data_IF_591048064784
#
_entry.id   IF_591048064784
#
_cell.length_a   1.000
_cell.length_b   1.000
_cell.length_c   1.000
_cell.angle_alpha   90.00
_cell.angle_beta   90.00
_cell.angle_gamma   90.00
#
_symmetry.space_group_name_H-M   'P 1'
#
loop_
_entity.id
_entity.type
_entity.pdbx_description
1 polymer ?
#
# COMPACT_ATOMS: atom_id res chain seq x y z
N UNK A 1 -20.10 14.09 -13.10
CA UNK A 1 -18.94 13.37 -14.07
C UNK A 1 -17.75 13.98 -13.89
N UNK A 2 -16.76 13.30 -13.52
CA UNK A 2 -15.29 13.66 -13.07
C UNK A 2 -14.68 14.21 -14.81
N UNK A 3 -13.68 15.30 -14.73
CA UNK A 3 -13.28 15.70 -15.90
C UNK A 3 -12.17 14.91 -15.99
N UNK A 4 -11.27 14.61 -16.77
CA UNK A 4 -10.26 14.07 -17.48
C UNK A 4 -9.03 14.19 -16.91
N UNK A 5 -9.03 15.44 -16.61
CA UNK A 5 -7.46 15.73 -15.67
C UNK A 5 -7.53 15.04 -14.37
N UNK A 6 -8.42 15.35 -13.88
CA UNK A 6 -9.08 15.14 -12.23
C UNK A 6 -8.96 13.56 -12.28
N UNK A 7 -9.62 12.74 -12.95
CA UNK A 7 -9.37 11.34 -12.56
C UNK A 7 -8.01 10.91 -12.93
N UNK A 8 -7.36 11.15 -14.30
CA UNK A 8 -6.10 10.88 -14.27
C UNK A 8 -5.10 11.23 -13.10
N UNK A 9 -5.38 12.56 -12.16
CA UNK A 9 -4.59 12.74 -11.60
C UNK A 9 -4.57 11.70 -10.20
N UNK A 10 -5.98 11.46 -9.71
CA UNK A 10 -5.96 10.37 -8.89
C UNK A 10 -5.89 9.01 -9.41
N UNK A 11 -5.60 8.68 -10.66
CA UNK A 11 -5.33 7.42 -11.35
C UNK A 11 -3.67 7.29 -11.14
N UNK A 12 -3.12 8.16 -11.06
CA UNK A 12 -1.81 8.26 -11.09
C UNK A 12 -1.25 8.33 -10.03
N UNK A 13 -1.40 9.11 -8.76
CA UNK A 13 -1.66 9.18 -7.63
C UNK A 13 -1.51 7.77 -7.00
N UNK A 14 -2.95 6.93 -7.41
CA UNK A 14 -2.88 5.23 -6.94
C UNK A 14 -1.31 4.70 -6.87
N UNK A 15 -1.42 4.61 -8.52
CA UNK A 15 0.21 3.98 -8.89
C UNK A 15 1.57 4.29 -8.96
N UNK A 16 1.01 5.85 -8.28
CA UNK A 16 2.50 6.52 -7.47
C UNK A 16 2.63 5.66 -6.51
N UNK A 17 1.70 5.90 -5.72
CA UNK A 17 1.97 5.00 -4.11
C UNK A 17 2.00 3.79 -4.28
N UNK A 18 1.69 2.92 -5.27
CA UNK A 18 2.71 1.27 -5.15
C UNK A 18 3.61 1.22 -5.60
N UNK A 19 4.05 2.19 -6.57
CA UNK A 19 5.21 2.18 -7.06
C UNK A 19 6.54 2.53 -5.95
N UNK A 20 6.05 3.52 -5.45
CA UNK A 20 7.48 4.18 -4.04
C UNK A 20 7.16 3.20 -3.05
N UNK A 21 6.17 2.08 -2.70
CA UNK A 21 6.04 1.17 -1.67
C UNK A 21 7.39 0.10 -2.09
N UNK A 22 6.94 -0.12 -3.63
CA UNK A 22 7.82 -1.39 -4.20
C UNK A 22 9.04 -1.12 -4.51
N UNK A 23 9.78 0.38 -4.63
CA UNK A 23 10.80 0.66 -4.29
C UNK A 23 11.33 1.26 -3.00
N UNK A 24 10.77 0.88 -2.23
CA UNK A 24 11.25 1.21 -0.47
C UNK A 24 11.37 3.10 -0.83
N UNK A 25 10.41 3.75 -0.94
CA UNK A 25 11.13 4.81 -1.33
C UNK A 25 9.89 5.76 -0.29
N UNK A 26 9.91 5.00 1.26
CA UNK A 26 9.08 5.70 2.58
C UNK A 26 8.95 6.88 2.59
N UNK A 27 9.73 7.26 2.61
CA UNK A 27 9.71 9.11 2.71
C UNK A 27 8.69 9.68 1.95
N UNK A 28 8.96 9.29 0.63
CA UNK A 28 7.89 9.99 -0.75
C UNK A 28 6.12 9.39 -0.17
N UNK A 29 6.33 8.02 0.17
CA UNK A 29 5.11 7.33 0.24
C UNK A 29 4.18 7.92 1.70
N UNK A 30 5.03 8.42 2.54
CA UNK A 30 4.18 9.09 3.68
C UNK A 30 4.25 10.09 2.95
N UNK A 31 4.91 11.35 2.43
CA UNK A 31 4.25 12.36 2.48
C UNK A 31 3.57 12.27 1.29
N UNK A 32 2.33 11.50 0.59
CA UNK A 32 1.07 11.31 0.17
C UNK A 32 0.32 11.06 1.19
N UNK A 33 0.20 11.23 2.64
CA UNK A 33 -0.68 10.68 3.31
C UNK A 33 -0.17 11.75 4.59
N UNK A 34 0.35 12.93 4.10
CA UNK A 34 1.07 13.46 5.29
C UNK A 34 -0.61 14.10 6.01
N UNK A 35 -1.69 14.38 5.56
CA UNK A 35 -3.04 14.44 6.35
C UNK A 35 -3.85 13.52 6.12
N UNK A 36 -3.75 12.52 5.92
CA UNK A 36 -4.58 11.31 6.03
C UNK A 36 -3.92 10.23 6.60
N UNK A 37 -4.51 8.92 6.19
CA UNK A 37 -4.76 7.84 7.12
C UNK A 37 -5.15 6.73 6.04
N UNK A 38 -3.99 5.55 6.54
CA UNK A 38 -4.26 4.00 6.23
C UNK A 38 -4.84 3.48 7.21
N UNK A 39 -6.45 2.69 6.93
CA UNK A 39 -6.65 1.93 7.85
C UNK A 39 -7.19 0.18 7.54
N UNK A 40 -6.75 -0.49 7.96
CA UNK A 40 -6.65 -1.79 7.70
C UNK A 40 -7.99 -2.73 8.40
N UNK A 41 -9.42 -2.74 7.68
CA UNK A 41 -10.75 -3.24 7.67
C UNK A 41 -10.28 -4.34 8.48
N UNK A 42 -11.20 -4.34 9.08
CA UNK A 42 -11.50 -6.15 10.03
C UNK A 42 -10.55 -5.95 11.64
N UNK A 43 -9.37 -4.96 11.52
CA UNK A 43 -8.73 -5.33 12.63
C UNK A 43 -8.53 -3.92 13.49
N UNK A 44 -8.97 -2.66 12.70
CA UNK A 44 -8.69 -1.62 13.18
C UNK A 44 -7.61 -0.75 13.84
N UNK A 45 -6.87 -1.42 13.02
CA UNK A 45 -5.18 -0.83 12.76
C UNK A 45 -5.66 0.35 11.89
N UNK A 46 -4.99 1.86 12.51
CA UNK A 46 -5.09 3.09 11.90
C UNK A 46 -4.08 3.70 11.76
N UNK A 47 -2.67 3.89 10.68
CA UNK A 47 -1.71 4.56 10.33
C UNK A 47 -2.25 6.08 9.85
N UNK A 48 -1.72 7.13 10.76
CA UNK A 48 -2.49 8.45 10.10
C UNK A 48 -1.05 9.13 10.09
N UNK A 49 -1.44 10.20 8.99
CA UNK A 49 0.13 11.06 8.85
C UNK A 49 1.20 10.45 7.96
N UNK A 50 2.10 11.07 8.44
CA UNK A 50 3.16 10.85 7.30
C UNK A 50 3.87 9.60 8.58
N UNK A 51 3.64 9.85 9.71
CA UNK A 51 4.47 9.24 10.86
C UNK A 51 3.81 8.03 11.05
N UNK A 52 2.51 7.92 10.58
CA UNK A 52 1.83 6.24 10.72
C UNK A 52 2.38 5.64 9.28
N UNK A 53 2.19 6.13 8.10
CA UNK A 53 2.69 5.38 7.24
C UNK A 53 4.40 4.89 7.43
N UNK A 54 4.68 5.97 8.25
CA UNK A 54 6.16 5.21 8.32
C UNK A 54 6.65 4.66 9.30
N UNK A 55 5.70 3.99 10.24
CA UNK A 55 4.98 3.03 11.22
C UNK A 55 5.01 1.77 10.89
N UNK A 56 3.71 1.77 9.43
CA UNK A 56 3.72 1.21 8.98
C UNK A 56 4.83 0.21 7.61
N UNK A 57 5.53 1.06 7.14
CA UNK A 57 6.36 0.60 6.16
C UNK A 57 7.66 -0.34 7.29
N UNK A 58 7.63 0.57 8.93
CA UNK A 58 9.00 -0.42 9.43
C UNK A 58 8.19 -1.48 9.77
N UNK A 59 7.16 -2.23 9.58
CA UNK A 59 6.50 -3.38 9.63
C UNK A 59 6.46 -4.38 8.22
N UNK A 60 7.36 -3.98 7.84
CA UNK A 60 7.65 -4.47 6.24
C UNK A 60 9.28 -5.10 5.85
N UNK A 61 9.67 -6.11 5.28
CA UNK A 61 10.80 -6.19 5.11
C UNK A 61 11.16 -5.76 3.62
N UNK A 62 12.29 -4.82 3.77
CA UNK A 62 13.42 -4.86 2.77
C UNK A 62 14.86 -5.44 2.71
N UNK A 63 14.68 -5.30 1.43
CA UNK A 63 16.25 -6.12 0.92
C UNK A 63 17.26 -5.09 -0.17
N UNK A 64 18.55 -5.74 0.07
CA UNK A 64 19.16 -5.16 -0.54
C UNK A 64 19.25 -5.53 -2.22
N UNK A 65 20.16 -5.36 -2.92
CA UNK A 65 20.74 -5.51 -4.57
C UNK A 65 21.18 -7.26 -4.58
N UNK A 66 21.54 -7.88 -2.76
CA UNK A 66 22.49 -8.80 -3.32
C UNK A 66 21.04 -9.91 -2.07
N UNK A 67 19.43 -9.48 -1.52
CA UNK A 67 18.80 -9.92 -1.29
C UNK A 67 18.69 -10.12 0.21
N UNK A 68 20.20 -9.42 1.11
CA UNK A 68 20.19 -9.46 2.46
C UNK A 68 19.26 -8.74 2.96
N UNK A 69 18.29 -8.46 4.20
CA UNK A 69 17.69 -7.54 5.13
C UNK A 69 18.34 -6.24 4.85
N UNK A 70 18.11 -5.35 4.56
CA UNK A 70 17.96 -3.79 4.95
C UNK A 70 17.30 -2.79 5.54
N UNK A 71 17.79 -1.40 5.52
CA UNK A 71 17.18 -0.52 6.19
C UNK A 71 16.84 0.41 4.93
N UNK A 72 15.71 0.79 4.54
CA UNK A 72 15.25 1.71 2.91
C UNK A 72 15.62 3.02 3.58
N UNK A 73 15.86 3.15 4.56
CA UNK A 73 16.37 4.33 4.95
C UNK A 73 18.22 4.37 4.75
N UNK A 74 18.42 3.91 4.80
CA UNK A 74 20.07 3.63 4.69
C UNK A 74 20.63 3.39 3.11
N UNK A 75 20.08 2.43 2.70
CA UNK A 75 20.51 2.35 1.04
C UNK A 75 19.11 1.98 0.51
N UNK A 76 19.45 1.90 -0.79
CA UNK A 76 18.83 1.85 -1.84
C UNK A 76 17.86 -0.13 -1.22
N UNK A 77 16.61 -0.24 -0.75
CA UNK A 77 16.21 -1.47 -0.51
C UNK A 77 14.75 -1.80 -1.24
N UNK A 78 14.31 -2.98 -1.82
CA UNK A 78 12.57 -2.71 -2.26
C UNK A 78 12.77 -3.99 -1.30
N UNK A 79 10.89 -3.83 -0.87
CA UNK A 79 10.16 -5.13 -0.49
C UNK A 79 10.34 -6.15 -1.65
N UNK A 80 10.86 -6.63 -2.82
CA UNK A 80 10.94 -7.74 -3.87
C UNK A 80 9.57 -8.04 -3.61
N UNK A 81 8.63 -7.33 -3.52
CA UNK A 81 6.94 -6.92 -3.95
C UNK A 81 6.47 -6.18 -5.18
N UNK A 82 5.65 -6.52 -6.02
CA UNK A 82 4.86 -5.56 -6.92
C UNK A 82 3.39 -5.79 -6.44
N UNK A 83 3.36 -4.69 -6.22
CA UNK A 83 1.85 -4.03 -5.72
C UNK A 83 1.32 -3.70 -7.64
N UNK A 84 -0.36 -5.15 -7.84
CA UNK A 84 -0.92 -4.58 -8.74
C UNK A 84 -2.14 -4.12 -8.83
N UNK A 85 -2.44 -3.41 -8.90
CA UNK A 85 -3.75 -2.09 -9.11
C UNK A 85 -4.73 -2.28 -9.98
N UNK A 86 -6.10 -2.91 -9.85
CA UNK A 86 -6.66 -3.06 -11.07
C UNK A 86 -7.58 -2.49 -11.25
N UNK A 87 -9.12 -2.42 -12.00
CA UNK A 87 -10.64 -2.19 -11.75
C UNK A 87 -10.60 -0.75 -10.67
N UNK A 88 -10.00 -0.02 -11.22
CA UNK A 88 -9.85 1.33 -10.52
C UNK A 88 -10.83 2.21 -11.34
N UNK A 89 -11.66 2.47 -10.35
CA UNK A 89 -12.76 3.10 -10.66
C UNK A 89 -13.05 4.29 -9.82
N UNK A 90 -12.86 5.81 -10.40
CA UNK A 90 -12.88 6.40 -9.51
C UNK A 90 -14.37 7.91 -10.01
N UNK A 91 -14.62 8.27 -8.76
CA UNK A 91 -15.83 9.11 -8.72
C UNK A 91 -15.79 10.39 -7.66
N UNK A 92 -16.91 10.92 -8.05
CA UNK A 92 -16.80 12.13 -6.73
C UNK A 92 -18.48 11.95 -6.36
N UNK A 93 -18.17 11.87 -4.84
CA UNK A 93 -19.40 11.19 -4.05
C UNK A 93 -20.24 12.74 -3.82
N UNK A 94 -21.64 12.51 -3.53
CA UNK A 94 -22.57 13.37 -3.52
C UNK A 94 -22.36 14.45 -2.20
N UNK A 95 -21.39 14.28 -1.71
CA UNK A 95 -20.72 15.59 -0.79
C UNK A 95 -19.35 16.14 -1.68
N UNK A 96 -19.38 15.73 -2.72
CA UNK A 96 -18.43 16.78 -3.28
C UNK A 96 -17.22 15.93 -3.30
N UNK A 97 -17.12 15.21 -2.27
CA UNK A 97 -15.32 14.61 -2.38
C UNK A 97 -14.59 13.65 -3.44
N UNK A 98 -13.50 13.36 -3.73
CA UNK A 98 -13.12 12.85 -4.43
C UNK A 98 -12.82 10.85 -3.96
N UNK A 99 -13.32 9.95 -4.76
CA UNK A 99 -12.99 8.80 -4.29
C UNK A 99 -12.62 7.52 -5.59
N UNK A 100 -11.99 6.39 -4.73
CA UNK A 100 -11.29 5.68 -6.21
C UNK A 100 -11.91 4.39 -5.16
N UNK A 101 -12.39 2.90 -6.10
CA UNK A 101 -12.39 1.96 -6.04
C UNK A 101 -11.32 1.21 -6.32
N UNK A 102 -10.30 -0.26 -5.84
CA UNK A 102 -9.49 -1.02 -6.63
C UNK A 102 -9.41 -1.85 -6.04
N UNK A 103 -8.98 -2.75 -6.71
CA UNK A 103 -8.79 -4.28 -6.71
C UNK A 103 -6.99 -3.87 -6.68
N UNK A 104 -6.46 -5.15 -5.80
CA UNK A 104 -4.68 -4.65 -5.16
C UNK A 104 -4.67 -6.59 -5.19
N UNK A 105 -3.53 -7.12 -5.76
CA UNK A 105 -2.47 -8.03 -5.95
C UNK A 105 -0.89 -7.87 -5.55
N UNK A 106 -0.68 -8.45 -4.50
CA UNK A 106 0.82 -8.26 -3.78
C UNK A 106 1.43 -9.72 -4.34
N UNK A 107 2.29 -9.30 -4.99
CA UNK A 107 3.29 -10.52 -5.74
C UNK A 107 4.28 -10.48 -5.11
N UNK A 108 5.30 -11.22 -3.92
CA UNK A 108 6.68 -11.10 -3.15
C UNK A 108 7.25 -12.71 -4.26
N UNK A 109 8.54 -11.99 -4.67
CA UNK A 109 9.64 -13.14 -4.62
C UNK A 109 10.77 -12.95 -4.04
N UNK A 110 11.50 -13.82 -2.77
CA UNK A 110 12.51 -13.67 -1.95
C UNK A 110 13.38 -14.69 -1.93
N UNK A 111 14.76 -14.77 -2.64
CA UNK A 111 15.88 -16.11 -2.73
C UNK A 111 15.57 -16.48 -3.73
N UNK A 112 15.77 -17.94 -3.51
CA UNK A 112 15.53 -19.12 -5.02
C UNK A 112 13.92 -19.23 -5.02
N UNK A 113 12.79 -18.97 -4.10
CA UNK A 113 11.64 -19.01 -4.05
C UNK A 113 10.75 -18.80 -5.57
N UNK A 114 9.57 -19.84 -5.85
CA UNK A 114 8.62 -18.92 -6.79
C UNK A 114 8.43 -17.53 -6.16
N UNK A 115 7.62 -16.64 -7.08
CA UNK A 115 6.37 -15.82 -6.72
C UNK A 115 5.38 -16.33 -6.24
N UNK A 116 5.41 -15.32 -4.88
CA UNK A 116 3.92 -15.95 -4.55
C UNK A 116 3.09 -14.75 -4.30
N UNK A 117 1.88 -14.85 -3.97
CA UNK A 117 0.68 -13.64 -3.61
C UNK A 117 0.73 -13.55 -2.02
N UNK A 118 1.09 -12.80 -1.88
CA UNK A 118 1.14 -12.85 -0.41
C UNK A 118 0.04 -11.53 0.24
N UNK A 119 -0.52 -10.87 -0.58
CA UNK A 119 -1.99 -10.23 -0.24
C UNK A 119 -2.90 -10.13 -1.45
N UNK A 120 -4.16 -10.42 -1.18
CA UNK A 120 -4.80 -9.00 -1.83
C UNK A 120 -6.11 -8.73 -1.63
N UNK A 121 -6.84 -8.09 -2.32
CA UNK A 121 -8.12 -7.22 -1.89
C UNK A 121 -8.67 -6.46 -2.84
N UNK A 122 -8.86 -5.14 -1.49
CA UNK A 122 -9.61 -4.03 -2.76
C UNK A 122 -8.98 -2.57 -1.37
N UNK A 123 -8.70 -1.85 -2.39
CA UNK A 123 -8.69 -0.74 -1.58
C UNK A 123 -9.78 -0.06 -1.94
N UNK A 124 -9.92 0.90 -0.76
CA UNK A 124 -11.86 2.22 -0.97
C UNK A 124 -10.49 3.97 -0.50
N UNK A 125 -9.93 4.45 -1.36
CA UNK A 125 -9.74 5.94 -1.36
C UNK A 125 -10.73 6.86 -1.25
N UNK A 126 -9.88 8.46 -0.66
CA UNK A 126 -10.69 9.31 -0.88
C UNK A 126 -9.76 10.43 -0.60
N UNK A 127 -10.12 11.13 -1.45
CA UNK A 127 -8.35 12.24 -1.79
C UNK A 127 -9.10 13.48 -1.13
N UNK A 128 -8.21 14.92 -1.16
CA UNK A 128 -8.25 15.67 -1.09
C UNK A 128 -7.70 16.98 -1.85
N UNK A 129 -7.29 17.84 -2.39
CA UNK A 129 -7.01 18.44 -3.07
C UNK A 129 -6.67 20.13 -1.94
N UNK A 130 -5.10 20.12 -1.86
CA UNK A 130 -4.27 20.44 -0.95
C UNK A 130 -3.36 21.42 -1.59
N UNK A 131 -3.27 22.95 -1.51
CA UNK A 131 -1.56 23.42 -2.35
C UNK A 131 -1.84 22.99 -3.99
N UNK A 132 -2.90 23.03 -4.45
CA UNK A 132 -3.03 22.44 -6.02
C UNK A 132 -2.31 20.86 -6.14
N UNK A 133 -2.26 20.16 -5.36
CA UNK A 133 -1.70 18.58 -5.62
C UNK A 133 -2.66 18.03 -4.74
N UNK A 134 -3.17 16.75 -5.50
CA UNK A 134 -3.78 15.71 -4.83
C UNK A 134 -3.12 14.67 -3.94
N UNK A 135 -3.84 14.21 -3.01
CA UNK A 135 -3.17 13.60 -1.71
C UNK A 135 -4.24 12.74 -1.01
N UNK A 136 -3.86 11.82 -0.39
CA UNK A 136 -4.99 10.70 0.15
C UNK A 136 -5.38 11.10 1.14
N UNK A 137 -6.65 11.23 1.48
CA UNK A 137 -7.07 11.85 2.77
C UNK A 137 -7.45 10.17 3.22
N UNK A 138 -7.89 9.43 2.59
CA UNK A 138 -7.93 8.05 3.30
C UNK A 138 -7.94 7.24 2.72
N UNK A 139 -7.35 5.52 3.18
CA UNK A 139 -7.43 4.73 2.46
C UNK A 139 -7.76 3.64 3.10
N UNK A 140 -8.48 2.95 3.12
CA UNK A 140 -9.30 1.69 3.69
C UNK A 140 -8.84 0.34 2.90
N UNK A 141 -7.68 -0.82 3.59
CA UNK A 141 -7.30 -1.51 3.06
C UNK A 141 -8.34 -3.02 3.29
N UNK A 142 -8.99 -3.29 1.95
CA UNK A 142 -9.80 -4.80 2.79
C UNK A 142 -9.44 -5.83 2.03
N UNK A 143 -8.46 -6.68 3.00
CA UNK A 143 -7.78 -8.03 2.74
C UNK A 143 -8.43 -9.09 2.41
N UNK A 144 -8.69 -9.87 1.08
CA UNK A 144 -9.58 -10.72 0.86
C UNK A 144 -8.99 -11.92 1.00
N UNK A 145 -7.75 -12.22 0.73
CA UNK A 145 -6.35 -13.02 0.72
C UNK A 145 -5.02 -13.00 1.66
N UNK A 146 -4.90 -13.61 2.21
CA UNK A 146 -3.60 -13.54 2.90
C UNK A 146 -2.50 -14.83 2.64
N UNK A 147 -1.67 -15.02 1.74
CA UNK A 147 -0.57 -16.07 1.39
C UNK A 147 0.33 -16.06 2.82
N UNK A 148 1.31 -16.59 2.04
CA UNK A 148 2.79 -16.59 3.21
C UNK A 148 3.10 -14.98 2.82
N UNK A 149 3.51 -14.44 4.28
CA UNK A 149 3.90 -12.93 3.99
C UNK A 149 5.64 -13.23 5.22
N UNK A 150 6.00 -14.07 5.17
CA UNK A 150 7.20 -14.24 6.24
C UNK A 150 8.34 -13.24 5.45
N UNK A 151 8.59 -13.34 4.45
CA UNK A 151 9.42 -12.42 3.82
C UNK A 151 8.61 -11.05 3.85
N UNK A 152 8.20 -10.80 3.66
CA UNK A 152 6.85 -9.66 3.39
C UNK A 152 6.79 -8.96 4.88
N UNK A 153 6.57 -9.34 5.73
CA UNK A 153 5.86 -8.69 7.10
C UNK A 153 7.19 -8.87 8.18
N UNK A 154 7.33 -7.99 8.87
CA UNK A 154 8.16 -8.39 10.23
C UNK A 154 7.35 -8.42 11.40
N UNK A 155 5.73 -7.95 11.23
CA UNK A 155 5.02 -8.04 12.45
C UNK A 155 3.55 -7.85 11.82
N UNK A 156 2.84 -9.04 11.87
CA UNK A 156 1.10 -8.83 11.52
C UNK A 156 0.06 -8.09 12.06
N UNK A 157 -0.24 -7.25 11.34
CA UNK A 157 -1.43 -6.42 11.47
C UNK A 157 -2.62 -7.51 12.39
N UNK A 158 -2.86 -8.22 11.83
CA UNK A 158 -4.03 -9.83 12.42
C UNK A 158 -4.01 -10.28 13.81
N UNK A 159 -2.24 -10.17 14.05
CA UNK A 159 -1.93 -11.44 15.28
C UNK A 159 -1.05 -12.56 14.55
N UNK A 160 -0.47 -13.28 15.44
CA UNK A 160 -0.16 -14.46 14.75
C UNK A 160 -0.53 -15.47 13.12
N UNK A 161 0.18 -15.08 11.97
CA UNK A 161 -0.05 -15.53 11.09
C UNK A 161 -1.17 -17.30 11.02
N UNK A 162 -1.96 -16.74 10.50
CA UNK A 162 -2.87 -18.21 10.20
C UNK A 162 -1.37 -19.20 9.93
N UNK A 163 -1.27 -20.58 10.51
CA UNK A 163 -0.29 -21.63 10.24
C UNK A 163 -0.67 -22.28 8.99
N UNK A 164 -0.05 -22.19 7.99
CA UNK A 164 -0.80 -22.47 6.98
C UNK A 164 -0.75 -24.08 7.42
N UNK A 165 -1.96 -24.78 6.98
CA UNK A 165 -2.17 -26.45 6.87
C UNK A 165 -1.27 -26.79 6.11
N UNK A 166 -0.57 -27.91 6.88
CA UNK A 166 0.30 -28.23 6.06
C UNK A 166 -0.82 -29.41 5.94
N UNK A 167 -1.16 -29.75 4.26
CA UNK A 167 -1.27 -30.86 3.68
C UNK A 167 -0.48 -31.50 3.36
#
# INVERSE_FOLDING_TARGET
MLDYATEHALRALIHRSTRLQDCGLVEDLAQLFRNGEIVFAGVGEVFAGADGVRELMRRHRFYDANGNPANPEQLYATGRALHYVSNIDVFQAEDGSLGAESNFLIVQQHGSTLPRIVFGGRYRDRFEQAGGEMHFRRRIVEVHFVGDTGAYLTTHPWGDAPRAVRR
#
